data_IF_690492686502
#
_entry.id   IF_690492686502
#
_cell.length_a   1.000
_cell.length_b   1.000
_cell.length_c   1.000
_cell.angle_alpha   90.00
_cell.angle_beta   90.00
_cell.angle_gamma   90.00
#
_symmetry.space_group_name_H-M   'P 1'
#
loop_
_entity.id
_entity.type
_entity.pdbx_description
1 polymer ?
#
# COMPACT_ATOMS: atom_id res chain seq x y z
N UNK A 1 -42.72 -35.23 38.17
CA UNK A 1 -42.88 -34.32 37.01
C UNK A 1 -41.91 -34.11 35.66
N UNK A 2 -41.74 -34.80 34.48
CA UNK A 2 -40.74 -34.86 33.54
C UNK A 2 -41.29 -33.86 32.85
N UNK A 3 -39.97 -32.89 32.10
CA UNK A 3 -40.64 -31.30 31.71
C UNK A 3 -39.79 -32.03 30.21
N UNK A 4 -41.07 -31.66 28.94
CA UNK A 4 -40.72 -31.99 27.57
C UNK A 4 -39.64 -31.70 26.77
N UNK A 5 -38.67 -32.46 26.95
CA UNK A 5 -37.23 -32.47 25.97
C UNK A 5 -37.82 -31.90 23.96
N UNK A 6 -37.22 -30.83 24.20
CA UNK A 6 -37.44 -29.50 23.12
C UNK A 6 -36.95 -30.45 21.92
N UNK A 7 -37.89 -30.98 20.92
CA UNK A 7 -37.14 -30.90 19.32
C UNK A 7 -35.97 -30.11 18.74
N UNK A 8 -34.80 -30.66 18.68
CA UNK A 8 -33.93 -29.58 18.07
C UNK A 8 -34.25 -29.99 16.38
N UNK A 9 -34.55 -28.04 16.07
CA UNK A 9 -34.49 -28.02 14.77
C UNK A 9 -33.71 -28.36 13.79
N UNK A 10 -33.67 -29.07 12.91
CA UNK A 10 -32.87 -29.38 11.91
C UNK A 10 -32.59 -28.49 11.21
N UNK A 11 -31.27 -27.51 11.52
CA UNK A 11 -30.98 -26.32 10.65
C UNK A 11 -30.19 -26.96 9.38
N UNK A 12 -31.47 -26.65 8.45
CA UNK A 12 -30.82 -27.47 7.04
C UNK A 12 -29.76 -26.42 6.29
N UNK A 13 -28.76 -26.69 6.21
CA UNK A 13 -27.77 -25.83 5.79
C UNK A 13 -27.99 -25.23 4.58
N UNK A 14 -28.03 -24.45 4.44
CA UNK A 14 -27.95 -23.08 3.10
C UNK A 14 -27.10 -23.18 2.63
N UNK A 15 -27.16 -24.46 1.63
CA UNK A 15 -25.57 -24.96 1.12
C UNK A 15 -25.34 -22.94 -0.36
N UNK A 16 -24.58 -22.35 0.20
CA UNK A 16 -24.03 -21.16 -0.35
C UNK A 16 -23.85 -21.68 -1.81
N UNK A 17 -24.17 -21.14 -3.33
CA UNK A 17 -23.83 -21.64 -4.53
C UNK A 17 -22.26 -21.56 -4.09
N UNK A 18 -21.47 -22.22 -4.98
CA UNK A 18 -20.09 -22.17 -5.09
C UNK A 18 -19.63 -20.94 -5.81
N UNK A 19 -18.67 -20.31 -5.08
CA UNK A 19 -17.71 -18.97 -5.37
C UNK A 19 -17.04 -19.06 -6.89
N UNK A 20 -17.94 -17.93 -7.97
CA UNK A 20 -17.18 -17.89 -8.71
C UNK A 20 -16.47 -16.95 -9.14
N UNK A 21 -15.13 -16.76 -10.18
CA UNK A 21 -14.19 -15.49 -10.45
C UNK A 21 -15.07 -14.51 -11.16
N UNK A 22 -16.15 -14.94 -11.65
CA UNK A 22 -16.94 -13.84 -12.16
C UNK A 22 -17.98 -13.03 -10.76
N UNK A 23 -18.21 -13.48 -10.02
CA UNK A 23 -19.03 -13.41 -8.97
C UNK A 23 -18.26 -12.58 -7.91
N UNK A 24 -16.81 -12.69 -7.65
CA UNK A 24 -15.79 -12.29 -7.04
C UNK A 24 -15.55 -10.93 -7.25
N UNK A 25 -15.05 -10.80 -8.89
CA UNK A 25 -14.80 -9.49 -9.77
C UNK A 25 -15.59 -8.83 -9.29
N UNK A 26 -17.24 -9.34 -9.49
CA UNK A 26 -18.25 -8.29 -9.40
C UNK A 26 -18.73 -7.79 -8.11
N UNK A 27 -18.21 -8.70 -6.82
CA UNK A 27 -18.27 -8.09 -5.33
C UNK A 27 -17.03 -6.82 -5.14
N UNK A 28 -15.93 -7.20 -5.83
CA UNK A 28 -14.35 -6.43 -5.77
C UNK A 28 -14.66 -4.91 -6.23
N UNK A 29 -15.88 -4.68 -7.43
CA UNK A 29 -15.89 -3.27 -7.54
C UNK A 29 -16.68 -2.60 -6.46
N UNK A 30 -17.65 -3.24 -5.58
CA UNK A 30 -18.54 -2.92 -5.05
C UNK A 30 -17.80 -2.60 -3.79
N UNK A 31 -16.72 -4.08 -3.15
CA UNK A 31 -16.36 -3.61 -2.19
C UNK A 31 -15.17 -2.49 -2.39
N UNK A 32 -14.61 -2.19 -3.40
CA UNK A 32 -13.33 -1.10 -3.93
C UNK A 32 -14.14 0.39 -3.24
N UNK A 33 -15.07 0.41 -3.81
CA UNK A 33 -16.36 1.77 -3.91
C UNK A 33 -16.36 1.76 -1.95
N UNK A 34 -16.58 0.67 -1.68
CA UNK A 34 -17.81 1.12 -0.49
C UNK A 34 -16.47 1.39 0.29
N UNK A 35 -15.03 1.23 0.19
CA UNK A 35 -13.74 1.35 1.25
C UNK A 35 -13.38 2.92 0.49
N UNK A 36 -13.70 3.40 -0.55
CA UNK A 36 -13.71 4.59 -1.08
C UNK A 36 -14.45 5.28 -0.16
N UNK A 37 -15.62 5.07 0.20
CA UNK A 37 -16.81 5.89 0.79
C UNK A 37 -16.37 6.34 2.51
N UNK A 38 -15.45 5.32 2.73
CA UNK A 38 -15.47 5.23 4.36
C UNK A 38 -14.80 6.01 4.97
N UNK A 39 -14.40 6.92 5.85
CA UNK A 39 -14.36 7.68 6.70
C UNK A 39 -12.75 8.04 6.76
N UNK A 40 -12.61 6.59 6.68
CA UNK A 40 -10.58 6.65 6.43
C UNK A 40 -10.11 7.60 5.63
N UNK A 41 -10.79 7.33 4.06
CA UNK A 41 -10.32 7.64 2.67
C UNK A 41 -10.74 8.76 2.84
N UNK A 42 -11.72 9.48 3.45
CA UNK A 42 -12.65 10.83 3.63
C UNK A 42 -11.65 11.81 4.24
N UNK A 43 -11.19 11.59 4.79
CA UNK A 43 -10.26 12.88 6.10
C UNK A 43 -9.25 12.98 5.26
N UNK A 44 -8.32 11.72 4.61
CA UNK A 44 -7.01 11.83 4.23
C UNK A 44 -7.16 11.76 2.44
N UNK A 45 -6.25 12.74 1.90
CA UNK A 45 -6.04 12.81 0.26
C UNK A 45 -5.40 11.65 0.30
N UNK A 46 -5.78 11.45 -1.20
CA UNK A 46 -4.69 10.11 -1.64
C UNK A 46 -3.79 10.55 -2.36
N UNK A 47 -2.29 9.91 -1.90
CA UNK A 47 -1.16 10.26 -2.01
C UNK A 47 -0.89 9.92 -3.75
N UNK A 48 -0.05 10.28 -4.58
CA UNK A 48 0.48 10.07 -5.28
C UNK A 48 1.61 9.06 -5.69
N UNK A 49 1.74 8.01 -5.84
CA UNK A 49 2.91 6.94 -5.83
C UNK A 49 3.94 6.62 -7.57
N UNK A 50 5.01 6.68 -7.18
CA UNK A 50 5.95 6.44 -8.40
C UNK A 50 5.38 5.32 -8.91
N UNK A 51 4.98 5.01 -10.02
CA UNK A 51 4.79 3.91 -10.52
C UNK A 51 6.36 3.16 -11.18
N UNK A 52 6.37 2.07 -11.03
CA UNK A 52 7.73 1.66 -11.55
C UNK A 52 7.52 0.10 -12.85
N UNK A 53 7.77 0.34 -13.89
CA UNK A 53 7.36 -1.05 -14.54
C UNK A 53 8.76 -2.56 -13.88
N UNK A 54 7.76 -3.15 -14.43
CA UNK A 54 8.31 -4.71 -13.34
C UNK A 54 9.97 -4.93 -14.21
N UNK A 55 9.89 -4.29 -14.88
CA UNK A 55 11.93 -4.71 -15.56
C UNK A 55 12.25 -3.40 -14.92
N UNK A 56 11.92 -3.08 -14.60
CA UNK A 56 12.84 -1.74 -14.05
C UNK A 56 13.46 -2.04 -12.16
N UNK A 57 12.84 -3.00 -12.05
CA UNK A 57 13.08 -3.81 -10.82
C UNK A 57 13.58 -5.27 -10.62
N UNK A 58 15.03 -5.27 -10.01
CA UNK A 58 15.40 -6.40 -9.45
C UNK A 58 15.19 -6.61 -8.26
N UNK A 59 14.68 -7.89 -8.38
CA UNK A 59 13.87 -8.62 -6.56
C UNK A 59 15.36 -9.58 -6.21
N UNK A 60 16.04 -9.94 -5.18
CA UNK A 60 16.83 -10.78 -4.45
C UNK A 60 16.12 -11.31 -3.46
N UNK A 61 16.19 -11.55 -2.48
CA UNK A 61 15.93 -13.19 -1.59
C UNK A 61 14.36 -12.74 -1.31
N UNK A 62 13.59 -14.19 -1.37
CA UNK A 62 12.81 -13.39 -0.55
C UNK A 62 12.58 -13.94 1.24
N UNK A 63 12.04 -12.23 1.81
CA UNK A 63 11.52 -12.03 3.14
C UNK A 63 10.35 -12.87 3.29
N UNK A 64 9.63 -13.18 2.49
CA UNK A 64 8.21 -13.99 3.50
C UNK A 64 7.53 -15.03 2.11
N UNK A 65 6.74 -15.58 2.50
CA UNK A 65 5.52 -15.97 1.77
C UNK A 65 4.25 -16.22 2.53
N UNK A 66 3.60 -15.06 2.24
CA UNK A 66 1.62 -15.24 2.73
C UNK A 66 0.67 -16.31 1.66
N UNK A 67 -0.35 -16.11 2.44
CA UNK A 67 -1.36 -16.95 1.69
C UNK A 67 -1.62 -16.47 -0.29
N UNK A 68 -1.42 -15.52 -0.56
CA UNK A 68 -1.29 -14.71 -1.99
C UNK A 68 -0.86 -14.11 -2.60
N UNK A 69 0.53 -14.26 -1.84
CA UNK A 69 1.61 -13.32 -2.07
C UNK A 69 3.05 -13.87 -1.45
N UNK A 70 3.83 -13.63 -2.17
CA UNK A 70 5.71 -13.74 -1.98
C UNK A 70 6.00 -11.76 -1.98
N UNK A 71 6.76 -12.13 -0.97
CA UNK A 71 7.40 -10.77 -0.48
C UNK A 71 8.92 -10.78 -0.42
N UNK A 72 9.49 -10.26 -1.10
CA UNK A 72 10.92 -10.35 -2.11
C UNK A 72 11.83 -8.80 -1.38
N UNK A 73 13.08 -8.80 -1.05
CA UNK A 73 13.61 -7.18 -0.71
C UNK A 73 13.95 -6.88 -2.57
N UNK A 74 14.32 -5.70 -2.60
CA UNK A 74 14.61 -4.90 -3.54
C UNK A 74 16.12 -4.87 -3.81
N UNK A 75 16.90 -5.41 -5.22
CA UNK A 75 17.97 -5.45 -4.62
C UNK A 75 18.55 -4.48 -5.43
N UNK A 76 17.84 -4.04 -6.72
CA UNK A 76 18.29 -2.91 -7.96
C UNK A 76 16.77 -2.58 -8.09
N UNK A 77 17.00 -1.05 -8.67
CA UNK A 77 16.21 -0.16 -9.25
C UNK A 77 16.44 0.35 -10.47
N UNK A 78 16.34 0.56 -11.97
CA UNK A 78 16.95 0.71 -12.81
C UNK A 78 15.91 1.50 -13.78
N UNK A 79 15.97 2.67 -12.89
CA UNK A 79 15.25 4.15 -13.95
C UNK A 79 16.25 4.91 -14.97
N UNK A 80 15.50 4.94 -16.37
CA UNK A 80 16.03 5.15 -17.35
C UNK A 80 16.15 6.58 -17.20
N UNK A 81 17.53 7.20 -17.09
CA UNK A 81 17.86 9.02 -17.28
C UNK A 81 17.38 9.54 -18.50
N UNK A 82 16.83 9.03 -19.35
CA UNK A 82 16.46 9.61 -20.55
C UNK A 82 15.10 10.22 -20.61
N UNK A 83 14.12 10.10 -19.52
CA UNK A 83 13.21 10.35 -19.36
C UNK A 83 13.29 11.63 -18.74
N UNK A 84 13.03 12.95 -19.35
CA UNK A 84 12.74 14.20 -19.60
C UNK A 84 12.06 14.33 -18.05
N UNK A 85 13.11 14.76 -17.58
CA UNK A 85 12.27 15.73 -15.84
C UNK A 85 10.98 16.90 -16.86
N UNK A 86 9.90 16.37 -16.66
CA UNK A 86 8.20 17.49 -16.60
C UNK A 86 8.78 18.45 -15.70
N UNK A 87 9.88 19.56 -16.03
CA UNK A 87 10.22 20.62 -14.77
C UNK A 87 8.74 20.93 -15.09
N UNK A 88 7.97 20.33 -13.74
CA UNK A 88 6.88 21.11 -13.35
C UNK A 88 7.56 22.55 -13.20
N UNK A 89 6.87 23.79 -13.48
CA UNK A 89 7.01 25.21 -13.56
C UNK A 89 7.73 25.82 -11.98
N UNK A 90 8.56 25.89 -11.18
CA UNK A 90 9.07 26.55 -10.57
C UNK A 90 8.65 27.90 -10.40
N UNK A 91 7.63 28.00 -9.49
CA UNK A 91 6.84 29.25 -8.83
C UNK A 91 7.86 29.49 -7.83
N UNK A 92 8.38 30.52 -7.65
CA UNK A 92 9.54 31.37 -6.85
C UNK A 92 9.49 31.45 -5.33
N UNK A 93 10.52 31.16 -4.75
CA UNK A 93 10.95 31.90 -3.31
C UNK A 93 10.99 31.65 -1.95
N UNK A 94 10.88 30.83 -1.20
CA UNK A 94 12.24 31.62 -0.34
C UNK A 94 12.92 30.82 1.27
N UNK A 95 13.61 31.72 1.12
CA UNK A 95 14.84 31.16 2.19
C UNK A 95 14.81 31.81 3.51
N UNK A 96 14.88 30.88 4.65
CA UNK A 96 15.08 31.52 5.63
C UNK A 96 15.26 30.51 6.68
N UNK A 97 17.00 30.15 7.33
CA UNK A 97 17.03 29.11 8.20
C UNK A 97 16.56 29.80 9.88
N UNK A 98 16.79 29.03 11.16
CA UNK A 98 17.07 28.87 12.04
C UNK A 98 17.06 28.23 13.05
N UNK A 99 18.07 28.26 14.33
CA UNK A 99 18.93 27.70 15.04
C UNK A 99 18.37 26.51 15.93
N UNK A 100 18.82 26.08 16.88
CA UNK A 100 18.56 25.23 18.00
C UNK A 100 18.65 25.56 19.31
N UNK A 101 17.86 25.69 20.07
CA UNK A 101 18.14 25.82 21.68
C UNK A 101 16.63 26.07 22.57
N UNK A 102 16.66 25.17 23.51
CA UNK A 102 15.54 25.47 24.89
C UNK A 102 15.09 24.40 25.28
N UNK A 103 15.32 24.32 26.67
CA UNK A 103 15.19 23.05 27.14
C UNK A 103 13.57 23.34 28.41
N UNK A 104 12.69 22.59 28.67
CA UNK A 104 11.44 22.71 29.67
C UNK A 104 10.63 23.86 30.06
N UNK A 105 9.59 22.89 29.85
CA UNK A 105 8.34 23.54 30.55
C UNK A 105 7.12 22.59 31.08
N UNK A 106 6.85 21.75 31.35
CA UNK A 106 5.52 20.69 31.30
C UNK A 106 4.22 21.53 32.03
N UNK A 107 3.19 21.67 31.87
CA UNK A 107 2.14 22.00 32.67
C UNK A 107 0.81 21.06 32.12
N UNK A 108 0.14 20.21 32.61
CA UNK A 108 -1.29 19.99 33.01
C UNK A 108 -1.90 19.82 31.86
N UNK A 109 -2.55 18.67 31.59
CA UNK A 109 -3.73 18.31 30.57
C UNK A 109 -4.74 19.01 31.00
N UNK A 110 -5.34 19.65 30.31
CA UNK A 110 -7.25 20.00 29.97
C UNK A 110 -7.64 19.86 27.97
N UNK A 111 -8.38 18.61 27.95
CA UNK A 111 -8.48 17.90 27.08
C UNK A 111 -9.54 19.59 26.04
N UNK A 112 -8.93 20.61 25.89
CA UNK A 112 -9.74 21.27 24.90
C UNK A 112 -9.49 20.99 23.31
N UNK A 113 -10.33 20.37 22.39
CA UNK A 113 -10.05 20.28 21.12
C UNK A 113 -9.31 21.28 20.38
N UNK A 114 -7.95 21.73 20.65
CA UNK A 114 -7.29 22.81 19.86
C UNK A 114 -7.29 22.27 18.41
N UNK A 115 -7.54 23.46 17.77
CA UNK A 115 -6.93 23.54 15.79
C UNK A 115 -5.84 23.66 15.95
N UNK A 116 -5.71 21.63 15.45
CA UNK A 116 -4.21 21.15 15.13
C UNK A 116 -3.17 22.48 14.06
N UNK A 117 -2.26 22.98 14.84
CA UNK A 117 -1.07 22.93 14.24
C UNK A 117 -0.84 22.25 13.11
N UNK A 118 -1.55 22.81 11.34
CA UNK A 118 -0.64 21.70 10.65
C UNK A 118 0.58 22.22 10.18
N UNK A 119 1.12 21.28 10.69
CA UNK A 119 3.04 21.34 10.61
C UNK A 119 3.10 20.93 9.27
N UNK A 120 4.00 21.58 8.34
CA UNK A 120 4.20 22.06 7.58
C UNK A 120 4.76 20.38 6.59
N UNK A 121 4.76 19.44 6.95
CA UNK A 121 5.02 18.29 6.36
C UNK A 121 4.54 17.66 5.10
N UNK A 122 3.33 18.20 4.87
CA UNK A 122 3.15 18.33 3.31
C UNK A 122 4.12 18.42 2.30
N UNK A 123 5.44 18.25 2.68
CA UNK A 123 6.25 18.46 0.98
C UNK A 123 5.78 17.39 0.54
N UNK A 124 4.28 17.60 -0.48
CA UNK A 124 4.18 17.04 -1.55
C UNK A 124 5.18 15.93 -2.49
N UNK A 125 5.03 14.44 -2.10
CA UNK A 125 6.08 13.91 -2.56
C UNK A 125 5.56 13.65 -4.23
N UNK A 126 7.24 14.45 -4.77
CA UNK A 126 6.83 15.44 -5.74
C UNK A 126 7.65 14.13 -6.68
N UNK A 127 6.23 13.05 -7.35
CA UNK A 127 6.17 12.21 -8.22
C UNK A 127 7.36 11.59 -8.87
N UNK A 128 7.63 12.98 -10.12
CA UNK A 128 8.74 12.98 -10.83
C UNK A 128 9.99 12.58 -10.19
N UNK A 129 10.69 13.15 -8.91
CA UNK A 129 11.68 12.99 -8.59
C UNK A 129 11.90 11.50 -7.61
N UNK A 130 10.83 11.56 -7.09
CA UNK A 130 10.33 10.04 -6.10
C UNK A 130 10.93 9.14 -6.94
N UNK A 131 10.94 8.31 -7.87
CA UNK A 131 11.64 7.91 -8.70
C UNK A 131 12.87 7.17 -8.69
N UNK A 132 13.61 8.05 -8.87
CA UNK A 132 14.99 8.12 -8.71
C UNK A 132 15.68 8.42 -7.58
N UNK A 133 14.54 9.18 -6.34
CA UNK A 133 15.33 8.60 -5.31
C UNK A 133 15.01 7.63 -4.54
N UNK A 134 13.99 6.74 -4.89
CA UNK A 134 13.61 5.50 -4.38
C UNK A 134 15.07 4.90 -4.75
N UNK A 135 15.20 4.65 -6.28
CA UNK A 135 16.21 3.80 -6.71
C UNK A 135 17.32 4.57 -6.29
N UNK A 136 18.25 5.75 -6.21
CA UNK A 136 19.16 5.69 -5.38
C UNK A 136 19.61 5.69 -4.37
N UNK A 137 18.53 5.20 -3.45
CA UNK A 137 18.68 4.39 -2.07
C UNK A 137 18.07 3.15 -2.12
N UNK A 138 17.77 2.40 -2.86
CA UNK A 138 17.59 1.28 -2.72
C UNK A 138 18.34 0.51 -1.76
N UNK A 139 19.69 0.67 -1.62
CA UNK A 139 20.33 -0.28 -0.58
C UNK A 139 20.39 0.93 0.44
N UNK A 140 20.68 0.28 1.92
CA UNK A 140 21.30 1.44 3.19
C UNK A 140 22.16 -0.29 3.87
N UNK A 141 23.40 0.42 3.94
CA UNK A 141 24.49 0.00 4.83
C UNK A 141 24.61 -1.77 4.11
N UNK A 142 24.68 -2.02 2.60
CA UNK A 142 24.60 -2.71 1.73
C UNK A 142 23.67 -3.96 2.12
N UNK A 143 22.58 -3.80 3.25
CA UNK A 143 20.79 -4.20 2.63
C UNK A 143 20.35 -3.66 2.05
N UNK A 144 19.35 -4.82 1.55
CA UNK A 144 17.80 -3.91 0.75
C UNK A 144 17.41 -3.04 1.70
N UNK A 145 17.15 -1.76 1.39
CA UNK A 145 16.01 -0.63 2.39
C UNK A 145 14.71 -1.10 1.92
N UNK A 146 14.14 -1.96 0.72
CA UNK A 146 12.99 -1.79 0.24
C UNK A 146 12.48 -3.50 0.34
N UNK A 147 11.21 -3.50 0.39
CA UNK A 147 10.66 -4.87 0.00
C UNK A 147 9.47 -5.08 -0.66
N UNK A 148 8.97 -5.93 -1.86
CA UNK A 148 8.17 -5.83 -2.78
C UNK A 148 7.24 -7.08 -2.62
N UNK A 149 5.97 -6.91 -2.56
CA UNK A 149 4.97 -7.72 -2.45
C UNK A 149 4.46 -8.31 -3.21
N UNK A 150 4.61 -9.34 -4.06
CA UNK A 150 4.48 -9.88 -5.50
C UNK A 150 2.60 -11.21 -5.11
N UNK A 151 2.32 -11.06 -5.99
CA UNK A 151 1.01 -12.62 -6.11
C UNK A 151 1.90 -13.49 -6.39
N UNK A 152 1.56 -14.39 -5.93
CA UNK A 152 1.79 -16.00 -5.79
C UNK A 152 1.49 -16.45 -7.24
N UNK A 153 2.91 -16.41 -8.08
CA UNK A 153 2.40 -17.05 -9.64
C UNK A 153 1.67 -18.35 -9.97
N UNK A 154 1.94 -19.54 -8.57
CA UNK A 154 1.40 -20.84 -8.36
C UNK A 154 -0.42 -20.46 -7.99
N UNK A 155 -0.43 -19.52 -7.74
CA UNK A 155 -2.06 -19.57 -7.14
C UNK A 155 -2.95 -20.00 -8.09
N UNK A 156 -4.36 -20.64 -8.12
CA UNK A 156 -5.42 -21.00 -8.77
C UNK A 156 -5.87 -19.97 -8.94
N UNK A 157 -6.75 -19.54 -10.20
CA UNK A 157 -7.52 -18.35 -11.38
C UNK A 157 -8.39 -17.90 -10.06
N UNK A 158 -9.31 -18.62 -8.93
CA UNK A 158 -10.27 -18.08 -7.78
C UNK A 158 -9.37 -17.43 -7.10
N UNK A 159 -8.10 -17.96 -6.80
CA UNK A 159 -7.57 -17.88 -5.32
C UNK A 159 -6.38 -16.63 -5.97
N UNK A 160 -6.04 -16.50 -7.25
CA UNK A 160 -5.51 -15.11 -7.68
C UNK A 160 -6.33 -13.73 -7.74
N UNK A 161 -7.65 -14.31 -8.12
CA UNK A 161 -9.07 -13.20 -7.89
C UNK A 161 -8.88 -12.72 -6.47
N UNK A 162 -8.96 -13.63 -5.16
CA UNK A 162 -9.20 -13.14 -4.06
C UNK A 162 -8.11 -12.22 -3.68
N UNK A 163 -6.58 -12.76 -3.91
CA UNK A 163 -5.22 -12.18 -3.90
C UNK A 163 -5.46 -10.77 -4.41
N UNK A 164 -6.03 -10.60 -5.65
CA UNK A 164 -5.60 -9.12 -6.35
C UNK A 164 -6.87 -8.04 -5.38
N UNK A 165 -7.82 -8.83 -5.46
CA UNK A 165 -8.74 -7.94 -4.36
C UNK A 165 -8.54 -7.59 -3.10
N UNK A 166 -7.55 -8.57 -2.31
CA UNK A 166 -6.75 -8.30 -1.29
C UNK A 166 -5.71 -7.24 -1.28
N UNK A 167 -4.97 -7.53 -2.15
CA UNK A 167 -3.75 -6.13 -2.80
C UNK A 167 -4.00 -5.29 -2.93
N UNK A 168 -5.17 -4.75 -3.47
CA UNK A 168 -5.82 -3.81 -4.18
C UNK A 168 -6.45 -3.14 -2.94
N UNK A 169 -6.87 -3.60 -1.82
CA UNK A 169 -7.46 -3.37 -0.35
C UNK A 169 -6.01 -2.85 0.12
N UNK A 170 -5.31 -3.94 0.24
CA UNK A 170 -3.80 -3.50 1.06
C UNK A 170 -3.17 -1.78 0.49
N UNK A 171 -3.40 -2.20 -0.82
CA UNK A 171 -2.93 -0.39 -1.32
C UNK A 171 -3.66 0.76 -0.82
N UNK A 172 -5.26 0.45 -1.01
CA UNK A 172 -6.14 1.75 -0.90
C UNK A 172 -5.32 2.17 0.42
N UNK A 173 -5.56 0.85 1.64
CA UNK A 173 -5.16 1.25 2.94
C UNK A 173 -3.66 2.22 3.40
N UNK A 174 -3.33 1.27 2.77
CA UNK A 174 -1.32 1.80 2.66
C UNK A 174 -1.11 3.23 2.19
N UNK A 175 -2.43 4.00 0.95
CA UNK A 175 -1.97 4.88 0.17
C UNK A 175 -2.38 6.12 1.22
N UNK A 176 -3.07 6.17 2.31
CA UNK A 176 -3.64 7.23 3.20
C UNK A 176 -2.89 6.94 4.67
N UNK A 177 -2.01 6.16 4.80
CA UNK A 177 -1.50 5.48 6.20
C UNK A 177 -0.41 5.79 6.33
N UNK A 178 -0.16 7.61 7.03
CA UNK A 178 1.14 7.81 7.33
C UNK A 178 1.23 7.68 9.31
N UNK A 179 2.65 7.17 9.39
CA UNK A 179 2.89 7.06 10.37
C UNK A 179 4.32 6.31 10.83
N UNK A 180 5.19 6.82 11.44
CA UNK A 180 6.48 6.31 11.79
C UNK A 180 6.75 5.30 12.11
N UNK A 181 6.04 4.28 12.99
CA UNK A 181 6.00 3.13 13.07
C UNK A 181 4.80 2.30 12.09
N UNK A 182 4.69 2.82 11.36
CA UNK A 182 4.02 1.45 10.21
C UNK A 182 4.57 1.72 9.02
N UNK A 183 4.51 0.27 8.29
CA UNK A 183 5.47 0.23 6.95
C UNK A 183 4.42 1.18 5.83
N UNK A 184 5.24 2.13 5.38
CA UNK A 184 5.01 3.23 4.60
C UNK A 184 5.01 2.24 3.15
N UNK A 185 3.64 2.69 2.21
CA UNK A 185 4.09 2.04 0.53
C UNK A 185 4.81 2.94 0.21
N UNK A 186 5.85 3.28 -0.64
CA UNK A 186 6.62 4.07 -1.46
C UNK A 186 6.27 3.99 -2.69
N UNK A 187 5.70 2.71 -3.71
CA UNK A 187 5.50 2.72 -4.75
C UNK A 187 4.72 1.77 -5.25
N UNK A 188 4.52 1.56 -6.65
CA UNK A 188 3.66 0.83 -6.85
C UNK A 188 4.36 0.57 -8.61
N UNK A 189 4.49 -0.89 -8.29
CA UNK A 189 4.59 -1.23 -9.97
C UNK A 189 3.92 -2.40 -10.78
N UNK A 190 3.41 -1.67 -11.85
CA UNK A 190 2.29 -2.40 -13.22
C UNK A 190 3.51 -3.16 -13.96
N UNK A 191 2.66 -4.58 -13.97
CA UNK A 191 2.91 -5.79 -14.49
C UNK A 191 2.14 -6.25 -15.24
N UNK A 192 1.94 -7.15 -16.04
CA UNK A 192 1.08 -7.78 -17.20
C UNK A 192 0.03 -8.31 -16.32
N UNK A 193 -1.03 -7.95 -15.84
CA UNK A 193 -1.90 -8.36 -15.34
C UNK A 193 -3.17 -9.53 -15.52
N UNK A 194 -2.77 -9.92 -17.13
CA UNK A 194 -3.28 -10.33 -17.80
C UNK A 194 -2.82 -11.99 -18.51
N UNK A 195 -1.82 -11.35 -18.88
CA UNK A 195 -1.12 -12.54 -19.59
C UNK A 195 -0.48 -13.47 -18.12
N UNK A 196 -0.61 -14.71 -18.46
CA UNK A 196 -0.18 -15.79 -17.58
C UNK A 196 1.33 -16.21 -17.96
N UNK A 197 2.23 -14.84 -18.21
CA UNK A 197 3.61 -14.60 -18.48
C UNK A 197 4.11 -14.69 -16.85
N UNK A 198 5.51 -15.70 -17.04
CA UNK A 198 5.80 -15.75 -15.60
C UNK A 198 6.38 -14.39 -14.91
N UNK A 199 6.41 -13.45 -15.70
CA UNK A 199 6.90 -12.27 -15.20
C UNK A 199 5.91 -11.12 -14.63
N UNK A 200 4.60 -11.36 -14.74
CA UNK A 200 3.47 -10.56 -14.05
C UNK A 200 3.11 -10.78 -12.62
N UNK A 201 3.49 -9.11 -12.10
CA UNK A 201 3.11 -9.39 -10.48
C UNK A 201 2.48 -8.11 -10.78
N UNK A 202 1.58 -7.97 -9.58
CA UNK A 202 0.75 -6.35 -8.61
C UNK A 202 2.66 -6.27 -7.55
N UNK A 203 2.71 -5.58 -7.66
CA UNK A 203 4.13 -5.43 -6.82
C UNK A 203 4.36 -4.04 -6.17
N UNK A 204 4.51 -4.15 -4.76
CA UNK A 204 4.08 -2.73 -3.43
C UNK A 204 5.40 -2.83 -3.09
N UNK A 205 5.89 -1.51 -3.18
CA UNK A 205 6.90 -1.24 -2.70
C UNK A 205 7.01 -0.51 -1.28
N UNK A 206 7.26 -1.82 -0.15
CA UNK A 206 7.02 -1.33 1.48
C UNK A 206 8.44 -1.15 2.17
N UNK A 207 8.69 -0.57 2.81
CA UNK A 207 9.63 0.44 3.92
C UNK A 207 8.98 0.22 5.45
N UNK A 208 9.81 -0.94 5.65
CA UNK A 208 9.91 -1.02 7.53
C UNK A 208 10.56 0.00 8.11
#
# INVERSE_FOLDING_TARGET
MIAPSNPRRKETALTRPPETVASLLANADKILSDVDKSSLMRVREKRLYPTFDASEVDTGEVLGIGGFGVVSEVSDIRVDRSQPQSDGESDSQDSQGSKCAGIGHLPTVTIELHPEHHDHQDRHYEVATAKRQIASRVMRSGKARYAIKKLNPALSELDRTRGMIDMALEIKYLSVLWHPNIVKMRGVCTGDMLHPSPSSSWTVFLRP
#
